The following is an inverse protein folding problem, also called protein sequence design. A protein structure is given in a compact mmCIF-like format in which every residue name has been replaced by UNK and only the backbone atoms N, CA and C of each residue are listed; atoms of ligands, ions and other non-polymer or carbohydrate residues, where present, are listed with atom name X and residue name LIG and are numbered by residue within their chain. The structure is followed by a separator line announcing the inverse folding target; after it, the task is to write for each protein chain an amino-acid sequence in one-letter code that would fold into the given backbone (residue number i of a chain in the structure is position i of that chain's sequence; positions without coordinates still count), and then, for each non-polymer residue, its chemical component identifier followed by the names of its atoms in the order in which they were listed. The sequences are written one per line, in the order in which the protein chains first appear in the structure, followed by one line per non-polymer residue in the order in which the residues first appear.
data_IF_126646264230
#
_entry.id   IF_126646264230
#
_cell.length_a   1.000
_cell.length_b   1.000
_cell.length_c   1.000
_cell.angle_alpha   90.00
_cell.angle_beta   90.00
_cell.angle_gamma   90.00
#
_symmetry.space_group_name_H-M   'P 1'
#
loop_
_entity.id
_entity.type
_entity.pdbx_description
1 polymer ?
#
# COMPACT_ATOMS: atom_id res chain seq x y z
N UNK A 1 0.98 -2.98 19.08
CA UNK A 1 1.76 -1.47 18.17
C UNK A 1 2.55 -1.43 17.92
N UNK A 2 4.32 -1.33 17.05
CA UNK A 2 4.97 -0.90 17.15
C UNK A 2 5.65 0.68 16.83
N UNK A 3 6.16 1.34 16.95
CA UNK A 3 7.10 2.65 16.44
C UNK A 3 8.01 2.36 15.98
N UNK A 4 8.50 3.29 14.81
CA UNK A 4 9.88 3.54 13.98
C UNK A 4 10.21 4.41 13.60
N UNK A 5 11.67 5.41 14.19
CA UNK A 5 11.45 6.41 13.18
C UNK A 5 13.17 6.01 12.24
N UNK A 6 12.72 6.03 10.82
CA UNK A 6 13.73 6.61 9.81
C UNK A 6 14.71 7.77 10.16
N UNK A 7 16.18 6.97 10.46
CA UNK A 7 17.27 7.88 10.71
C UNK A 7 17.70 8.93 10.16
N UNK A 8 17.91 8.63 8.79
CA UNK A 8 18.20 9.14 7.63
C UNK A 8 16.99 10.63 7.28
N UNK A 9 15.63 10.17 7.55
CA UNK A 9 14.78 11.06 6.99
C UNK A 9 13.95 11.76 8.26
N UNK A 10 14.02 11.24 9.38
CA UNK A 10 12.82 11.49 10.41
C UNK A 10 11.68 11.15 10.43
N UNK A 11 11.56 10.06 9.22
CA UNK A 11 9.93 9.82 8.92
C UNK A 11 9.29 8.97 10.38
N UNK A 12 8.41 8.55 11.03
CA UNK A 12 7.83 7.69 11.90
C UNK A 12 6.90 6.97 10.92
N UNK A 13 7.15 5.41 11.22
CA UNK A 13 6.78 4.54 10.82
C UNK A 13 5.95 3.43 12.13
N UNK A 14 5.19 2.68 11.07
CA UNK A 14 3.64 1.89 12.60
C UNK A 14 3.92 0.32 12.07
N UNK A 15 4.54 -0.57 12.48
CA UNK A 15 3.97 -1.69 12.50
C UNK A 15 2.86 -2.22 13.95
N UNK A 16 1.64 -2.78 12.74
CA UNK A 16 0.45 -3.59 13.46
C UNK A 16 0.88 -4.97 13.54
N UNK A 17 1.28 -5.80 14.68
CA UNK A 17 1.32 -6.90 14.79
C UNK A 17 0.24 -7.56 15.44
N UNK A 18 -0.10 -9.02 15.26
CA UNK A 18 -1.33 -9.94 16.41
C UNK A 18 -0.74 -11.11 15.91
N UNK A 19 -0.90 -11.84 16.71
CA UNK A 19 -0.55 -12.87 17.43
C UNK A 19 0.88 -13.02 17.49
N UNK A 20 1.69 -14.29 17.61
CA UNK A 20 2.64 -14.65 17.43
C UNK A 20 3.59 -14.61 16.43
N UNK A 21 4.10 -13.44 16.18
CA UNK A 21 4.72 -13.07 14.48
C UNK A 21 6.03 -14.25 14.97
N UNK A 22 6.95 -14.31 16.21
CA UNK A 22 8.06 -14.41 15.94
C UNK A 22 8.58 -16.15 16.21
N UNK A 23 7.48 -16.86 15.83
CA UNK A 23 7.51 -18.54 16.09
C UNK A 23 8.72 -19.04 15.16
N UNK A 24 8.87 -18.09 14.11
CA UNK A 24 9.81 -18.75 12.92
C UNK A 24 9.07 -19.44 11.86
N UNK A 25 7.42 -19.20 11.90
CA UNK A 25 6.70 -19.62 10.81
C UNK A 25 6.20 -18.32 9.72
N UNK A 26 6.41 -18.53 8.76
CA UNK A 26 5.92 -17.76 7.51
C UNK A 26 4.60 -16.53 8.30
N UNK A 27 4.93 -14.95 8.11
CA UNK A 27 4.07 -14.59 8.40
C UNK A 27 3.37 -13.76 7.79
N UNK A 28 1.65 -13.66 7.79
CA UNK A 28 0.63 -12.83 6.65
C UNK A 28 1.33 -11.54 6.91
N UNK A 29 2.11 -10.26 6.08
CA UNK A 29 2.68 -8.60 6.00
C UNK A 29 1.92 -8.11 5.18
N UNK A 30 1.44 -6.88 5.59
CA UNK A 30 1.18 -5.39 4.28
C UNK A 30 2.00 -4.98 4.54
N UNK A 31 2.91 -4.29 3.88
CA UNK A 31 3.29 -3.01 3.74
C UNK A 31 2.47 -2.02 3.29
N UNK A 32 2.08 -1.38 3.65
CA UNK A 32 0.73 -0.04 3.54
C UNK A 32 1.51 1.42 3.59
N UNK A 33 1.57 1.91 2.16
CA UNK A 33 1.85 2.90 2.60
C UNK A 33 0.89 3.86 2.32
N UNK A 34 1.16 4.77 3.38
CA UNK A 34 0.22 6.26 4.00
C UNK A 34 -0.55 6.32 2.42
N UNK A 35 -1.74 6.88 2.71
CA UNK A 35 -2.35 7.55 2.19
C UNK A 35 -3.65 8.49 2.78
N UNK A 36 -3.48 9.60 3.46
CA UNK A 36 -4.52 10.49 4.01
C UNK A 36 -6.01 10.26 3.62
N UNK A 37 -6.16 10.84 2.31
CA UNK A 37 -7.32 10.76 1.74
C UNK A 37 -8.37 9.51 1.56
N UNK A 38 -7.63 8.26 1.36
CA UNK A 38 -8.25 7.17 1.45
C UNK A 38 -8.16 6.22 2.82
N UNK A 39 -7.03 6.29 3.18
CA UNK A 39 -7.05 5.54 4.52
C UNK A 39 -7.98 6.37 5.77
N UNK A 40 -7.89 7.51 6.15
CA UNK A 40 -8.44 8.62 7.24
C UNK A 40 -9.92 9.45 6.54
N UNK A 41 -9.95 9.91 5.33
CA UNK A 41 -10.67 10.86 4.63
C UNK A 41 -11.78 9.57 3.80
N UNK A 42 -11.69 8.22 3.62
CA UNK A 42 -12.81 7.60 2.17
C UNK A 42 -13.10 8.28 0.69
N UNK A 43 -11.83 8.48 0.86
CA UNK A 43 -11.98 9.10 -0.70
C UNK A 43 -11.60 8.32 -1.53
N UNK A 44 -12.89 7.84 -2.53
CA UNK A 44 -13.33 6.74 -3.40
C UNK A 44 -12.22 6.95 -4.58
N UNK A 45 -11.64 8.20 -5.44
CA UNK A 45 -10.56 8.11 -6.09
C UNK A 45 -9.12 7.07 -5.92
N UNK A 46 -9.00 6.41 -5.00
CA UNK A 46 -8.03 5.05 -4.97
C UNK A 46 -9.26 4.25 -4.16
N UNK A 47 -8.15 2.97 -4.20
CA UNK A 47 -8.19 1.43 -3.56
C UNK A 47 -7.56 1.90 -1.89
N UNK A 48 -7.01 3.02 -1.60
CA UNK A 48 -6.37 2.92 -0.53
C UNK A 48 -6.63 2.13 0.95
N UNK A 49 -7.55 2.98 1.04
CA UNK A 49 -8.82 2.93 2.28
C UNK A 49 -8.79 0.94 2.51
N UNK A 50 -9.86 0.64 1.60
CA UNK A 50 -9.76 -0.70 1.29
C UNK A 50 -9.05 -2.01 1.73
N UNK A 51 -7.68 -1.35 1.01
CA UNK A 51 -6.84 -2.25 1.16
C UNK A 51 -6.51 -2.32 2.58
N UNK A 52 -6.19 -1.08 3.01
CA UNK A 52 -5.89 -1.18 4.35
C UNK A 52 -7.00 -1.68 5.68
N UNK A 53 -7.94 -1.81 5.35
CA UNK A 53 -9.02 -2.45 5.80
C UNK A 53 -9.67 -3.48 5.60
N UNK A 54 -9.03 -4.56 4.64
CA UNK A 54 -8.57 -5.87 4.46
C UNK A 54 -7.70 -6.27 4.25
N UNK A 55 -6.17 -5.50 4.72
CA UNK A 55 -5.52 -6.19 5.14
C UNK A 55 -5.32 -6.39 6.64
N UNK A 56 -5.70 -5.79 7.07
CA UNK A 56 -6.18 -5.77 8.85
C UNK A 56 -7.48 -6.71 9.24
N UNK A 57 -8.49 -6.75 8.16
CA UNK A 57 -9.03 -8.20 8.82
C UNK A 57 -8.74 -9.38 7.86
N UNK A 58 -8.00 -9.57 6.81
CA UNK A 58 -6.85 -10.65 6.79
C UNK A 58 -5.92 -11.20 7.71
N UNK A 59 -5.57 -9.74 8.60
CA UNK A 59 -4.37 -10.28 9.67
C UNK A 59 -5.51 -10.96 10.86
N UNK A 60 -6.19 -10.17 11.25
CA UNK A 60 -7.61 -10.73 12.19
C UNK A 60 -7.90 -12.16 12.19
N UNK A 61 -8.72 -12.78 10.41
CA UNK A 61 -8.89 -13.75 10.37
C UNK A 61 -8.22 -14.84 10.58
N UNK A 62 -6.57 -14.55 9.84
CA UNK A 62 -5.76 -15.49 10.19
C UNK A 62 -5.34 -15.90 11.52
N UNK A 63 -5.40 -14.37 12.79
CA UNK A 63 -5.52 -14.60 14.44
C UNK A 63 -3.42 -14.14 13.84
N UNK A 64 -2.87 -14.20 13.10
CA UNK A 64 -1.27 -13.71 13.33
C UNK A 64 -0.75 -12.92 11.86
N UNK A 65 -0.05 -11.85 11.88
CA UNK A 65 0.36 -11.23 11.01
C UNK A 65 0.36 -9.99 11.40
N UNK A 66 1.11 -9.33 10.43
CA UNK A 66 1.74 -7.69 10.61
C UNK A 66 1.26 -7.04 9.21
N UNK A 67 0.93 -5.65 9.64
CA UNK A 67 0.49 -4.62 8.31
C UNK A 67 1.78 -3.13 8.91
N UNK A 68 2.69 -3.34 8.20
CA UNK A 68 3.63 -2.33 8.35
C UNK A 68 2.71 -0.79 8.03
N UNK A 69 3.04 0.29 8.72
CA UNK A 69 2.07 1.39 7.77
C UNK A 69 3.18 2.85 7.42
N UNK A 70 3.63 2.98 6.33
CA UNK A 70 4.88 3.65 5.68
C UNK A 70 4.05 5.04 5.70
N UNK A 71 4.85 5.76 6.15
CA UNK A 71 5.13 7.41 5.66
C UNK A 71 5.51 7.81 4.50
N UNK A 72 4.57 6.94 3.40
CA UNK A 72 5.10 7.58 2.25
C UNK A 72 3.97 8.26 1.15
N UNK A 73 3.53 9.07 2.01
CA UNK A 73 1.98 9.55 0.88
C UNK A 73 2.69 10.10 -0.22
N UNK A 74 1.35 10.06 -1.25
CA UNK A 74 1.50 10.11 -2.75
C UNK A 74 2.79 9.31 -3.31
N UNK A 75 2.69 8.55 -2.89
CA UNK A 75 4.39 7.59 -3.57
C UNK A 75 5.39 7.92 -3.42
N UNK A 76 5.67 8.65 -2.47
CA UNK A 76 7.12 9.41 -1.61
C UNK A 76 7.24 10.58 -2.05
N UNK A 77 5.82 11.41 -2.80
CA UNK A 77 5.69 12.93 -3.12
C UNK A 77 5.37 13.68 -1.96
N UNK A 78 4.70 13.60 -0.99
CA UNK A 78 3.74 14.09 0.21
C UNK A 78 2.26 14.36 -0.04
N UNK A 79 1.90 15.02 1.12
CA UNK A 79 0.49 15.09 0.49
C UNK A 79 0.49 16.64 -0.49
N UNK A 80 0.97 17.65 -0.14
CA UNK A 80 0.75 18.87 -1.01
C UNK A 80 0.91 18.17 -2.31
N UNK A 81 1.62 17.86 -2.77
CA UNK A 81 2.24 17.19 -4.41
C UNK A 81 1.22 16.54 -4.99
N UNK A 82 0.70 15.81 -3.88
CA UNK A 82 -0.40 14.79 -4.73
C UNK A 82 -1.68 15.70 -4.30
N UNK A 83 -2.16 15.93 -3.95
CA UNK A 83 -3.13 17.61 -4.31
C UNK A 83 -3.11 18.12 -5.36
N UNK A 84 -1.73 18.62 -5.85
CA UNK A 84 -1.34 19.23 -6.93
C UNK A 84 -1.37 17.89 -8.36
N UNK A 85 -1.08 16.90 -7.81
CA UNK A 85 -1.09 15.60 -9.01
C UNK A 85 -3.08 15.53 -9.28
N UNK A 86 -3.73 15.48 -8.09
CA UNK A 86 -4.78 15.42 -8.62
C UNK A 86 -5.46 16.35 -9.30
N UNK A 87 -5.28 17.76 -8.84
CA UNK A 87 -5.62 18.76 -9.47
C UNK A 87 -5.36 18.40 -11.48
N UNK A 88 -4.23 18.22 -11.70
CA UNK A 88 -3.62 17.59 -12.96
C UNK A 88 -3.82 16.17 -13.39
N UNK A 89 -4.84 15.16 -12.83
CA UNK A 89 -5.64 14.54 -13.10
C UNK A 89 -6.72 14.69 -13.38
N UNK A 90 -7.63 16.09 -12.61
CA UNK A 90 -8.74 16.68 -12.98
C UNK A 90 -9.00 17.71 -14.77
N UNK A 91 -7.64 17.87 -14.92
CA UNK A 91 -7.17 18.46 -16.25
C UNK A 91 -7.19 17.25 -17.60
N UNK A 92 -7.62 15.86 -17.20
CA UNK A 92 -7.22 14.81 -18.00
C UNK A 92 -5.81 14.28 -18.03
N UNK A 93 -4.65 14.45 -17.47
CA UNK A 93 -3.72 13.98 -16.74
C UNK A 93 -3.65 12.36 -16.62
N UNK A 94 -3.06 11.36 -16.10
CA UNK A 94 -3.10 10.03 -16.11
C UNK A 94 -1.80 10.45 -14.13
N UNK A 95 -1.96 9.54 -13.41
CA UNK A 95 -1.14 9.42 -12.64
C UNK A 95 0.18 9.63 -12.74
N UNK A 96 0.83 8.90 -13.77
CA UNK A 96 2.27 8.82 -14.26
C UNK A 96 2.93 10.74 -14.75
N UNK A 97 1.73 10.73 -15.70
CA UNK A 97 2.11 12.15 -16.47
C UNK A 97 1.86 13.57 -15.42
N UNK A 98 0.65 13.18 -14.47
CA UNK A 98 0.87 14.35 -13.42
C UNK A 98 2.17 14.52 -12.64
N UNK A 99 2.81 13.53 -12.07
CA UNK A 99 3.91 13.25 -11.29
C UNK A 99 4.80 13.90 -12.37
N UNK A 100 5.61 13.36 -12.91
CA UNK A 100 6.12 13.93 -14.33
C UNK A 100 6.38 15.39 -14.27
N UNK A 101 4.96 16.18 -14.81
CA UNK A 101 4.84 17.33 -14.89
C UNK A 101 5.15 18.21 -13.46
N UNK A 102 4.76 17.36 -12.49
CA UNK A 102 5.35 18.17 -11.14
C UNK A 102 7.02 17.99 -10.79
N UNK A 103 7.90 17.01 -11.27
CA UNK A 103 9.55 17.43 -11.72
C UNK A 103 9.47 16.23 -10.48
N UNK A 104 8.77 14.87 -10.72
CA UNK A 104 8.87 13.32 -9.83
C UNK A 104 8.87 12.52 -10.73
N UNK A 105 9.87 11.39 -10.52
CA UNK A 105 9.58 10.12 -11.39
C UNK A 105 8.32 9.41 -10.76
N UNK A 106 7.54 8.10 -11.63
CA UNK A 106 6.31 8.10 -11.21
C UNK A 106 5.86 7.07 -9.86
N UNK A 107 7.22 7.01 -9.01
CA UNK A 107 7.28 6.23 -7.71
C UNK A 107 8.17 6.38 -7.03
N UNK A 108 8.35 7.01 -6.43
CA UNK A 108 9.53 7.73 -5.23
C UNK A 108 9.67 7.04 -4.11
N UNK A 109 9.09 5.95 -3.98
CA UNK A 109 9.10 4.87 -2.58
C UNK A 109 10.18 3.99 -2.45
N UNK A 110 10.82 3.75 -0.99
CA UNK A 110 11.79 2.53 -0.69
C UNK A 110 11.47 1.89 0.09
N UNK A 111 11.74 0.57 0.40
CA UNK A 111 11.49 -0.34 1.17
C UNK A 111 12.38 -0.70 1.93
N UNK A 112 13.57 -0.23 2.25
CA UNK A 112 14.76 -0.66 3.02
C UNK A 112 14.26 -0.47 4.37
N UNK A 113 13.63 0.45 5.02
CA UNK A 113 13.44 0.22 5.98
C UNK A 113 12.76 -0.88 6.60
N UNK A 114 11.46 -1.84 5.96
CA UNK A 114 10.98 -2.76 5.81
C UNK A 114 11.84 -3.90 6.80
N UNK A 115 13.14 -3.71 6.82
CA UNK A 115 13.51 -5.09 6.91
C UNK A 115 14.38 -5.25 8.18
N UNK A 116 14.85 -4.09 8.96
CA UNK A 116 14.88 -3.76 10.02
C UNK A 116 13.63 -3.95 10.83
N UNK A 117 12.33 -3.40 10.37
CA UNK A 117 11.52 -3.12 11.18
C UNK A 117 10.85 -4.86 11.88
N UNK A 118 10.91 -5.63 10.63
CA UNK A 118 10.67 -6.84 10.50
C UNK A 118 11.58 -7.83 11.19
N UNK A 119 12.67 -7.61 11.11
CA UNK A 119 13.98 -7.89 11.89
C UNK A 119 13.49 -8.35 13.56
N UNK A 120 13.19 -6.41 13.97
CA UNK A 120 13.02 -6.45 15.51
C UNK A 120 11.84 -7.00 16.02
N UNK A 121 11.08 -7.42 15.41
CA UNK A 121 9.59 -7.80 15.66
C UNK A 121 9.91 -9.90 15.43
N UNK A 122 11.43 -9.81 14.95
CA UNK A 122 11.59 -11.10 15.22
C UNK A 122 11.24 -12.08 13.81
N UNK A 123 10.42 -11.57 12.78
CA UNK A 123 9.88 -12.34 11.44
C UNK A 123 11.40 -12.98 10.19
N UNK A 124 11.17 -13.60 10.35
CA UNK A 124 12.31 -14.12 9.04
C UNK A 124 12.03 -14.61 7.98
N UNK A 125 10.20 -14.84 7.73
CA UNK A 125 9.40 -15.13 6.39
C UNK A 125 8.45 -14.61 6.20
N UNK A 126 7.77 -14.24 5.55
CA UNK A 126 6.54 -13.52 4.90
C UNK A 126 5.80 -14.19 3.71
N UNK A 127 4.59 -13.78 4.10
CA UNK A 127 3.71 -13.99 3.10
C UNK A 127 3.16 -12.98 2.57
N UNK A 128 3.16 -12.32 1.30
CA UNK A 128 3.32 -10.41 1.21
C UNK A 128 1.88 -10.61 0.29
N UNK A 129 1.26 -10.03 1.08
CA UNK A 129 -0.10 -9.29 0.25
C UNK A 129 0.36 -8.09 -0.30
N UNK A 130 0.34 -8.28 -1.57
CA UNK A 130 0.60 -7.48 -2.47
C UNK A 130 0.10 -7.57 -3.98
N UNK A 131 -0.38 -6.46 -5.25
CA UNK A 131 -0.51 -6.84 -6.63
C UNK A 131 0.69 -5.94 -6.88
N UNK A 132 1.95 -5.28 -6.16
CA UNK A 132 2.65 -4.52 -6.96
C UNK A 132 3.91 -5.46 -6.99
N UNK A 133 4.25 -5.53 -8.54
CA UNK A 133 5.66 -6.40 -8.92
C UNK A 133 6.96 -6.14 -8.13
N UNK A 134 6.99 -4.50 -8.53
CA UNK A 134 8.38 -3.65 -8.14
C UNK A 134 8.40 -3.98 -6.30
N UNK A 135 7.06 -3.90 -5.97
CA UNK A 135 7.13 -4.15 -4.11
C UNK A 135 7.64 -5.14 -3.73
N UNK A 136 7.07 -6.49 -4.43
CA UNK A 136 7.81 -7.85 -4.79
C UNK A 136 9.33 -8.01 -4.52
N UNK A 137 9.83 -7.00 -5.18
CA UNK A 137 11.20 -7.14 -6.07
C UNK A 137 12.17 -6.07 -5.23
N UNK A 138 11.48 -4.85 -4.48
CA UNK A 138 12.30 -4.37 -3.73
C UNK A 138 12.03 -4.73 -2.18
N UNK A 139 11.32 -6.01 -1.55
CA UNK A 139 11.34 -6.12 -0.62
C UNK A 139 12.65 -7.66 -0.74
N UNK A 140 12.73 -7.95 -1.78
CA UNK A 140 13.70 -9.37 -2.10
C UNK A 140 15.22 -8.94 -2.31
N UNK A 141 15.56 -7.74 -2.87
CA UNK A 141 16.52 -6.55 -2.80
C UNK A 141 16.92 -6.70 -1.55
N UNK A 142 16.22 -6.02 -0.38
CA UNK A 142 16.37 -5.58 0.41
C UNK A 142 16.73 -6.92 1.64
N UNK A 143 16.55 -8.44 0.99
CA UNK A 143 16.69 -9.27 1.92
C UNK A 143 15.45 -10.34 2.71
N UNK A 144 14.91 -9.51 2.38
CA UNK A 144 13.46 -10.28 2.78
C UNK A 144 13.19 -11.26 2.23
N UNK A 145 12.75 -12.44 3.26
CA UNK A 145 12.47 -14.19 2.55
C UNK A 145 11.04 -14.22 2.15
N UNK A 146 10.20 -13.94 0.90
CA UNK A 146 8.87 -14.16 0.74
C UNK A 146 8.68 -15.25 -0.14
N UNK A 147 7.81 -16.23 0.90
CA UNK A 147 7.40 -17.27 0.39
C UNK A 147 6.29 -16.93 -0.36
N UNK A 148 5.49 -16.59 -0.22
CA UNK A 148 3.94 -16.27 -1.35
C UNK A 148 3.91 -15.06 -1.25
N UNK A 149 2.97 -14.51 -2.56
CA UNK A 149 2.72 -13.40 -2.82
C UNK A 149 1.08 -13.74 -2.63
N UNK A 150 0.31 -12.85 -1.59
CA UNK A 150 -0.99 -12.79 -1.42
C UNK A 150 -1.53 -11.35 -1.98
N UNK A 151 -2.91 -11.91 -3.06
CA UNK A 151 -3.15 -11.33 -4.02
C UNK A 151 -3.99 -9.85 -3.13
N UNK A 152 -4.43 -9.27 -2.76
CA UNK A 152 -5.07 -8.13 -2.76
C UNK A 152 -6.21 -6.97 -3.71
N UNK A 153 -6.99 -7.28 -3.81
CA UNK A 153 -8.03 -6.53 -5.03
C UNK A 153 -9.19 -6.55 -4.43
N UNK A 154 -9.50 -5.07 -3.91
CA UNK A 154 -10.47 -4.84 -3.42
C UNK A 154 -10.71 -2.86 -3.41
N UNK A 155 -12.14 -2.61 -3.32
CA UNK A 155 -12.43 -1.58 -3.19
C UNK A 155 -12.97 -0.67 -4.85
N UNK A 156 -12.89 -1.39 -5.90
CA UNK A 156 -12.90 -1.27 -7.28
C UNK A 156 -14.23 -0.70 -7.44
N UNK A 157 -14.00 1.21 -7.91
CA UNK A 157 -15.12 1.64 -8.12
C UNK A 157 -15.24 2.80 -8.92
N UNK A 158 -16.84 3.28 -10.03
CA UNK A 158 -17.03 3.95 -11.03
C UNK A 158 -15.55 5.04 -10.74
N UNK A 159 -15.22 5.74 -9.44
CA UNK A 159 -14.42 6.80 -9.46
C UNK A 159 -13.09 6.57 -9.43
N UNK A 160 -12.48 5.66 -8.88
CA UNK A 160 -10.97 4.93 -9.25
C UNK A 160 -10.66 3.86 -10.39
N UNK A 161 -11.71 3.48 -10.98
CA UNK A 161 -11.52 2.41 -12.21
C UNK A 161 -10.34 2.88 -13.20
N UNK A 162 -10.57 4.41 -13.59
CA UNK A 162 -9.46 4.64 -14.52
C UNK A 162 -8.14 4.94 -13.85
N UNK A 163 -7.68 5.16 -12.86
CA UNK A 163 -7.11 5.06 -11.39
C UNK A 163 -6.62 3.69 -11.48
N UNK A 164 -6.58 2.29 -11.05
CA UNK A 164 -6.93 1.21 -11.09
C UNK A 164 -6.01 0.60 -12.68
N UNK A 165 -7.15 1.18 -13.76
CA UNK A 165 -6.17 1.08 -15.06
C UNK A 165 -4.93 1.11 -15.67
N UNK A 166 -4.55 2.41 -14.72
CA UNK A 166 -3.26 3.01 -15.11
C UNK A 166 -2.05 2.21 -13.97
N UNK A 167 -2.76 1.53 -13.07
CA UNK A 167 -1.79 0.44 -12.43
C UNK A 167 -1.43 -0.57 -13.17
N UNK A 168 -2.25 -1.17 -13.81
CA UNK A 168 -2.35 -2.23 -14.58
C UNK A 168 -1.60 -2.46 -15.60
N UNK A 169 -1.85 -0.91 -16.79
CA UNK A 169 -1.28 -0.92 -18.09
C UNK A 169 -0.04 -0.34 -17.83
N UNK A 170 0.46 0.90 -16.85
CA UNK A 170 1.46 1.53 -17.12
C UNK A 170 2.28 1.57 -15.54
N UNK A 171 1.80 0.82 -14.86
CA UNK A 171 2.91 0.50 -13.51
C UNK A 171 2.81 -1.44 -13.06
N UNK A 172 2.63 -2.11 -14.18
CA UNK A 172 2.43 -3.78 -14.39
C UNK A 172 2.15 -4.36 -12.94
N UNK A 173 0.84 -3.99 -12.14
CA UNK A 173 0.02 -4.53 -11.45
C UNK A 173 -0.65 -5.55 -12.05
N UNK A 174 -0.68 -6.47 -10.42
CA UNK A 174 -1.12 -7.98 -10.93
C UNK A 174 -2.65 -7.35 -10.38
N UNK A 175 -3.80 -7.19 -11.36
CA UNK A 175 -4.95 -6.73 -11.24
C UNK A 175 -5.76 -7.74 -12.10
N UNK A 176 -6.32 -8.24 -11.76
CA UNK A 176 -7.83 -9.01 -12.90
C UNK A 176 -8.44 -7.63 -13.14
N UNK A 177 -9.38 -7.39 -14.64
CA UNK A 177 -9.79 -6.78 -15.58
C UNK A 177 -11.04 -6.67 -15.37
N UNK A 178 -11.49 -8.29 -14.62
CA UNK A 178 -12.95 -8.50 -14.22
C UNK A 178 -13.58 -8.59 -12.78
N UNK A 179 -12.61 -8.03 -12.17
CA UNK A 179 -13.61 -7.66 -10.85
C UNK A 179 -14.25 -6.80 -10.66
N UNK A 180 -15.61 -7.17 -11.01
CA UNK A 180 -17.41 -6.37 -10.54
C UNK A 180 -16.74 -5.64 -9.20
N UNK A 181 -17.56 -4.42 -9.13
CA UNK A 181 -17.77 -3.49 -7.71
C UNK A 181 -18.48 -4.83 -6.83
N UNK A 182 -17.60 -5.11 -6.02
CA UNK A 182 -18.45 -5.57 -5.11
C UNK A 182 -18.93 -4.15 -4.10
N UNK A 183 -19.85 -3.47 -4.02
CA UNK A 183 -20.22 -2.24 -3.41
C UNK A 183 -20.90 -2.96 -2.15
N UNK A 184 -19.85 -3.19 -1.52
CA UNK A 184 -20.78 -3.22 0.29
C UNK A 184 -20.24 -2.56 1.34
N UNK A 185 -20.72 -1.11 0.95
CA UNK A 185 -20.91 -0.07 2.44
C UNK A 185 -22.30 0.64 1.94
N UNK A 186 -23.29 1.15 2.15
CA UNK A 186 -24.35 1.76 3.02
C UNK A 186 -23.80 3.22 2.02
N UNK A 187 -25.12 3.29 1.40
CA UNK A 187 -25.22 4.62 -0.40
C UNK A 187 -25.78 5.97 1.18
N UNK A 188 -24.88 6.33 2.51
CA UNK A 188 -25.30 7.50 3.06
C UNK A 188 -24.23 7.92 3.74
N UNK A 189 -23.22 8.37 3.04
CA UNK A 189 -21.95 9.97 3.30
C UNK A 189 -22.25 10.19 2.09
N UNK A 190 -22.96 11.73 1.83
CA UNK A 190 -22.68 13.15 1.23
C UNK A 190 -21.73 13.10 0.37
#
# INVERSE_FOLDING_TARGET
MHGFQEETTGKEHVALSMGDVDSGEPVLMRAHSECLTGDALFSLRCDCGFQLEEALSSVAKEGRGVVLYLRQEGRGIGLLNKIKAYNLQDQGADTVEANERLGFSADMRTYEMCQPMLEYLGIQSIRLMTNNPRKVKAFSDAGVNIIERVAIEVGRNPHNDGYLNTKASKLGHYLNSSTKAAITHQDDFI
#
